data_IF_939194434455
#
_entry.id   IF_939194434455
#
_cell.length_a   1.000
_cell.length_b   1.000
_cell.length_c   1.000
_cell.angle_alpha   90.00
_cell.angle_beta   90.00
_cell.angle_gamma   90.00
#
_symmetry.space_group_name_H-M   'P 1'
#
loop_
_entity.id
_entity.type
_entity.pdbx_description
1 polymer ?
#
# COMPACT_ATOMS: atom_id res chain seq x y z
N UNK A 1 -10.45 7.89 -7.46
CA UNK A 1 -9.27 7.23 -8.24
C UNK A 1 -8.27 7.64 -7.70
N UNK A 2 -7.78 7.44 -6.54
CA UNK A 2 -6.16 8.16 -6.42
C UNK A 2 -5.11 7.79 -7.18
N UNK A 3 -4.42 8.52 -8.04
CA UNK A 3 -3.47 8.58 -9.36
C UNK A 3 -2.60 8.25 -7.99
N UNK A 4 -1.78 7.75 -6.94
CA UNK A 4 -0.70 7.73 -6.44
C UNK A 4 -1.51 6.25 -5.42
N UNK A 5 0.17 6.34 -4.56
CA UNK A 5 0.92 5.11 -3.62
C UNK A 5 -0.52 5.30 -2.48
N UNK A 6 -1.41 6.28 -2.26
CA UNK A 6 -1.87 6.35 -1.15
C UNK A 6 -3.37 6.86 -1.59
N UNK A 7 -4.13 5.88 -1.14
CA UNK A 7 -5.71 6.30 -1.07
C UNK A 7 -6.73 7.38 -0.14
N UNK A 8 -7.74 7.97 -0.93
CA UNK A 8 -7.69 9.64 0.12
C UNK A 8 -9.20 8.94 -0.45
N UNK A 9 -10.20 9.64 0.20
CA UNK A 9 -11.76 9.78 -0.09
C UNK A 9 -12.38 8.46 -0.16
N UNK A 10 -11.87 6.48 0.21
CA UNK A 10 -12.30 5.80 -0.13
C UNK A 10 -13.48 5.56 0.19
N UNK A 11 -14.27 5.22 -0.16
CA UNK A 11 -15.92 3.94 0.41
C UNK A 11 -15.89 3.08 0.52
N UNK A 12 -16.24 3.14 2.25
CA UNK A 12 -16.04 1.87 2.63
C UNK A 12 -17.37 0.61 2.22
N UNK A 13 -16.51 -0.67 1.85
CA UNK A 13 -17.29 -1.48 0.90
C UNK A 13 -17.96 -2.06 1.79
N UNK A 14 -19.27 -2.01 1.32
CA UNK A 14 -20.43 -2.45 2.23
C UNK A 14 -20.48 -4.10 1.70
N UNK A 15 -20.53 -4.77 0.87
CA UNK A 15 -20.42 -6.05 0.14
C UNK A 15 -19.25 -6.36 -0.74
N UNK A 16 -19.89 -7.60 -0.89
CA UNK A 16 -18.78 -8.05 -1.76
C UNK A 16 -17.10 -8.83 -0.51
N UNK A 17 -15.84 -8.91 -1.76
CA UNK A 17 -14.88 -9.27 -0.79
C UNK A 17 -14.27 -8.81 0.00
N UNK A 18 -14.42 -7.29 -0.43
CA UNK A 18 -13.96 -6.47 0.86
C UNK A 18 -14.78 -5.88 1.62
N UNK A 19 -15.83 -6.48 1.67
CA UNK A 19 -16.53 -6.16 2.44
C UNK A 19 -16.47 -5.76 4.38
N UNK A 20 -16.44 -4.77 4.55
CA UNK A 20 -16.40 -4.11 6.06
C UNK A 20 -17.20 -3.57 6.77
N UNK A 21 -17.50 -4.78 8.01
CA UNK A 21 -18.59 -4.79 8.70
C UNK A 21 -18.50 -3.86 10.01
N UNK A 22 -17.23 -3.76 10.49
CA UNK A 22 -17.14 -2.89 12.01
C UNK A 22 -16.67 -1.71 12.08
N UNK A 23 -16.08 -1.00 10.73
CA UNK A 23 -15.60 0.48 10.21
C UNK A 23 -17.39 1.48 10.76
N UNK A 24 -17.14 1.95 11.55
CA UNK A 24 -18.56 3.06 11.89
C UNK A 24 -18.84 4.35 10.49
N UNK A 25 -17.64 4.70 9.94
CA UNK A 25 -17.74 5.59 8.93
C UNK A 25 -18.43 4.97 7.49
N UNK A 26 -18.76 5.72 6.58
CA UNK A 26 -18.99 5.68 5.15
C UNK A 26 -17.63 5.70 4.32
N UNK A 27 -16.48 6.29 4.82
CA UNK A 27 -15.77 6.97 4.11
C UNK A 27 -14.21 6.36 4.86
N UNK A 28 -13.18 5.72 4.83
CA UNK A 28 -11.78 5.54 5.65
C UNK A 28 -11.23 6.40 5.66
N UNK A 29 -10.43 6.92 6.57
CA UNK A 29 -9.30 8.12 6.45
C UNK A 29 -8.37 7.59 4.90
N UNK A 30 -7.11 8.05 5.30
CA UNK A 30 -6.00 8.15 3.91
C UNK A 30 -5.34 7.29 4.39
N UNK A 31 -5.12 6.33 3.74
CA UNK A 31 -4.50 4.33 3.88
C UNK A 31 -3.51 4.26 2.80
N UNK A 32 -2.69 3.80 2.86
CA UNK A 32 -1.79 3.58 2.14
C UNK A 32 -2.12 2.40 0.71
N UNK A 33 -1.56 2.26 -0.13
CA UNK A 33 -2.11 1.41 -1.42
C UNK A 33 -1.67 0.07 -1.06
N UNK A 34 -2.62 -1.10 -1.28
CA UNK A 34 -1.59 -2.62 -0.98
C UNK A 34 -0.64 -2.99 -1.92
N UNK A 35 -0.19 -2.25 -2.76
CA UNK A 35 1.05 -2.42 -3.30
C UNK A 35 2.72 -2.70 -2.38
N UNK A 36 2.33 -2.04 -1.22
CA UNK A 36 3.52 -2.06 -0.33
C UNK A 36 4.06 -0.10 0.11
N UNK A 37 4.26 -0.45 1.35
CA UNK A 37 4.37 1.04 1.85
C UNK A 37 5.78 0.82 2.62
N UNK A 38 6.13 2.03 3.00
CA UNK A 38 7.92 2.04 4.22
C UNK A 38 6.84 2.83 5.66
N UNK A 39 7.04 2.88 6.64
CA UNK A 39 6.80 3.67 8.10
C UNK A 39 8.52 3.70 9.01
N UNK A 40 7.93 4.31 9.66
CA UNK A 40 9.33 4.91 10.27
C UNK A 40 9.46 3.64 11.69
N UNK A 41 10.38 3.38 12.35
CA UNK A 41 10.56 2.94 13.38
C UNK A 41 9.79 3.13 14.53
N UNK A 42 9.75 4.28 14.35
CA UNK A 42 8.95 4.82 15.79
C UNK A 42 6.95 4.86 16.02
N UNK A 43 6.50 4.72 14.66
CA UNK A 43 5.24 4.25 14.07
C UNK A 43 4.93 2.63 14.67
N UNK A 44 5.79 2.14 13.60
CA UNK A 44 6.12 0.81 14.00
C UNK A 44 6.05 -0.01 15.36
N UNK A 45 6.96 0.40 16.28
CA UNK A 45 7.05 0.18 17.71
C UNK A 45 5.89 0.60 18.11
N UNK A 46 5.13 1.89 18.12
CA UNK A 46 4.04 2.57 18.20
C UNK A 46 3.09 1.01 18.42
N UNK A 47 2.66 0.87 17.11
CA UNK A 47 2.13 0.07 16.26
C UNK A 47 2.00 -1.59 16.91
N UNK A 48 3.05 -2.29 17.16
CA UNK A 48 3.50 -3.39 17.79
C UNK A 48 3.05 -3.38 19.11
N UNK A 49 3.80 -2.32 20.10
CA UNK A 49 3.35 -2.21 21.49
C UNK A 49 1.81 -2.18 21.89
N UNK A 50 0.91 -1.51 20.68
CA UNK A 50 -0.67 -1.18 20.77
C UNK A 50 -1.84 -2.76 20.56
N UNK A 51 -0.95 -3.57 19.63
CA UNK A 51 -1.51 -4.70 18.72
C UNK A 51 -2.58 -5.19 19.52
N UNK A 52 -2.47 -5.24 20.68
CA UNK A 52 -3.84 -6.33 21.50
C UNK A 52 -5.01 -5.39 21.47
N UNK A 53 -4.66 -3.97 21.80
CA UNK A 53 -5.53 -3.00 21.49
C UNK A 53 -6.44 -2.22 20.04
N UNK A 54 -5.70 -2.48 19.42
CA UNK A 54 -5.89 -2.39 17.77
C UNK A 54 -7.15 -3.57 17.15
N UNK A 55 -8.13 -2.63 17.01
CA UNK A 55 -9.34 -3.63 16.21
C UNK A 55 -8.88 -4.35 14.56
N UNK A 56 -9.51 -4.93 14.41
CA UNK A 56 -8.62 -6.07 13.39
C UNK A 56 -10.24 -5.68 12.31
N UNK A 57 -9.92 -4.32 11.17
CA UNK A 57 -10.50 -4.44 10.27
C UNK A 57 -10.61 -5.42 9.11
N UNK A 58 -10.81 -5.50 8.13
CA UNK A 58 -10.71 -5.89 6.94
C UNK A 58 -9.81 -4.69 5.88
N UNK A 59 -8.78 -5.71 5.43
CA UNK A 59 -8.15 -4.85 4.69
C UNK A 59 -6.75 -4.69 5.42
N UNK A 60 -5.54 -5.17 5.39
CA UNK A 60 -4.17 -4.53 5.92
C UNK A 60 -3.84 -3.06 5.69
N UNK A 61 -3.73 -3.25 4.43
CA UNK A 61 -3.79 -1.50 3.73
C UNK A 61 -4.85 -0.70 4.47
N UNK A 62 -5.98 -0.86 4.68
CA UNK A 62 -6.77 0.11 5.15
C UNK A 62 -6.59 -0.07 6.94
N UNK A 63 -6.30 -1.30 7.66
CA UNK A 63 -6.02 -0.90 8.90
C UNK A 63 -5.12 -0.39 9.17
N UNK A 64 -4.00 -0.30 8.61
CA UNK A 64 -2.95 0.47 8.72
C UNK A 64 -3.33 2.36 8.75
N UNK A 65 -4.06 2.53 7.74
CA UNK A 65 -4.69 3.82 7.65
C UNK A 65 -5.55 4.21 8.89
N UNK A 66 -6.36 3.35 9.23
CA UNK A 66 -7.30 3.31 10.13
C UNK A 66 -5.97 3.34 11.68
N UNK A 67 -5.36 2.67 11.84
CA UNK A 67 -4.58 2.53 13.07
C UNK A 67 -4.07 3.63 13.24
N UNK A 68 -3.33 4.26 12.54
CA UNK A 68 -2.22 5.77 12.33
C UNK A 68 -3.47 6.86 12.13
N UNK A 69 -4.46 6.93 11.90
CA UNK A 69 -5.04 8.11 11.91
C UNK A 69 -5.10 9.20 13.11
N UNK A 70 -5.33 8.57 14.26
CA UNK A 70 -5.46 9.05 15.74
C UNK A 70 -3.56 9.79 15.71
N UNK A 71 -2.70 9.34 15.24
CA UNK A 71 -1.21 9.72 15.56
C UNK A 71 -0.94 10.84 14.25
N UNK A 72 -1.70 11.04 12.92
CA UNK A 72 -1.41 12.13 12.50
C UNK A 72 -0.10 12.05 11.29
N UNK A 73 0.51 10.88 11.36
CA UNK A 73 1.61 10.88 10.78
C UNK A 73 1.91 11.81 9.76
N UNK A 74 2.77 12.27 9.28
CA UNK A 74 3.39 12.76 8.06
C UNK A 74 3.30 11.82 7.01
N UNK A 75 2.44 12.01 5.96
CA UNK A 75 2.22 11.36 4.47
C UNK A 75 3.36 11.71 3.39
N UNK A 76 3.92 10.56 2.90
CA UNK A 76 5.10 10.96 1.79
C UNK A 76 4.71 10.12 0.80
N UNK A 77 3.83 11.06 -0.34
CA UNK A 77 3.49 9.93 -1.54
C UNK A 77 4.81 10.45 -2.32
N UNK A 78 5.26 9.33 -2.64
CA UNK A 78 6.13 9.10 -3.70
C UNK A 78 5.66 8.17 -4.99
N UNK A 79 5.24 8.78 -6.29
CA UNK A 79 4.79 7.65 -7.82
C UNK A 79 5.24 6.70 -7.93
N UNK A 80 6.45 6.81 -7.65
CA UNK A 80 7.85 5.30 -7.79
C UNK A 80 6.70 4.06 -7.19
N UNK A 81 5.86 4.27 -6.32
CA UNK A 81 5.50 2.84 -5.44
C UNK A 81 4.13 2.97 -6.16
N UNK A 82 4.24 2.18 -7.03
CA UNK A 82 2.57 1.72 -8.20
C UNK A 82 2.04 1.15 -7.07
N UNK A 83 0.61 1.47 -7.50
CA UNK A 83 -0.43 0.85 -6.91
C UNK A 83 -1.35 -0.26 -7.60
N UNK A 84 -0.61 -0.15 -8.76
CA UNK A 84 -0.95 -0.98 -9.76
C UNK A 84 -0.53 -1.51 -10.71
N UNK A 85 -0.09 -2.66 -11.45
CA UNK A 85 0.86 -3.46 -12.28
C UNK A 85 1.14 -2.37 -13.57
N UNK A 86 2.06 -1.24 -13.06
CA UNK A 86 2.61 -0.36 -13.97
C UNK A 86 4.30 -0.75 -13.77
N UNK A 87 4.52 -0.95 -15.11
CA UNK A 87 5.99 -0.83 -14.92
C UNK A 87 6.40 0.47 -16.06
N UNK A 88 7.28 1.06 -14.55
CA UNK A 88 8.14 2.56 -14.92
C UNK A 88 9.55 2.36 -14.53
N UNK A 89 10.09 3.02 -15.30
CA UNK A 89 11.64 2.69 -15.16
C UNK A 89 12.46 3.19 -13.99
N UNK A 90 11.48 4.20 -13.42
CA UNK A 90 11.97 4.99 -12.14
C UNK A 90 11.71 4.02 -11.13
N UNK A 91 10.64 2.62 -11.06
CA UNK A 91 9.62 2.67 -9.95
C UNK A 91 10.41 1.86 -8.74
N UNK A 92 9.84 1.91 -7.58
CA UNK A 92 10.20 1.06 -6.51
C UNK A 92 9.66 -0.11 -6.16
N UNK A 93 8.32 -0.09 -6.24
CA UNK A 93 7.38 -1.55 -6.19
C UNK A 93 6.43 -1.35 -7.90
N UNK A 94 6.33 -2.77 -8.11
CA UNK A 94 5.25 -2.75 -8.88
C UNK A 94 4.14 -4.23 -8.29
N UNK A 95 2.97 -3.79 -7.87
CA UNK A 95 2.30 -5.14 -7.29
C UNK A 95 1.94 -6.30 -8.74
N UNK A 96 1.54 -7.31 -8.75
CA UNK A 96 0.95 -8.79 -9.20
C UNK A 96 1.98 -9.18 -9.95
N UNK A 97 3.08 -9.24 -9.68
CA UNK A 97 3.87 -10.05 -10.63
C UNK A 97 3.92 -11.42 -10.17
N UNK A 98 4.09 -12.08 -11.81
CA UNK A 98 3.96 -13.82 -11.28
C UNK A 98 5.59 -13.80 -11.28
N UNK A 99 6.09 -14.68 -10.14
CA UNK A 99 7.75 -15.34 -9.97
C UNK A 99 8.72 -14.99 -11.36
N UNK A 100 8.31 -16.01 -12.49
CA UNK A 100 9.04 -15.54 -13.77
C UNK A 100 9.01 -13.93 -13.74
N UNK A 101 7.85 -12.74 -14.08
CA UNK A 101 7.84 -11.38 -14.06
C UNK A 101 8.97 -11.00 -13.20
N UNK A 102 8.52 -10.97 -11.79
CA UNK A 102 9.82 -10.72 -10.76
C UNK A 102 10.86 -10.97 -10.77
N UNK A 103 11.59 -12.38 -11.41
CA UNK A 103 12.88 -12.84 -12.22
C UNK A 103 13.65 -12.15 -13.29
N UNK A 104 12.53 -11.85 -14.44
CA UNK A 104 12.60 -10.81 -15.67
C UNK A 104 13.15 -9.80 -15.33
N UNK A 105 12.48 -9.01 -14.48
CA UNK A 105 12.45 -7.65 -14.10
C UNK A 105 13.60 -7.30 -13.24
N UNK A 106 14.09 -8.34 -12.06
CA UNK A 106 15.18 -8.05 -11.66
C UNK A 106 16.71 -8.19 -12.71
N UNK A 107 16.57 -8.94 -13.04
CA UNK A 107 17.49 -9.49 -14.24
C UNK A 107 17.58 -8.21 -15.21
N UNK A 108 16.21 -7.65 -16.04
CA UNK A 108 16.46 -6.39 -16.77
C UNK A 108 16.91 -5.21 -15.70
N UNK A 109 16.96 -5.02 -14.53
CA UNK A 109 17.44 -4.14 -13.42
C UNK A 109 19.09 -4.35 -13.62
N UNK A 110 19.28 -5.46 -13.40
CA UNK A 110 20.49 -5.03 -13.22
C UNK A 110 21.75 -5.44 -14.36
N UNK A 111 20.87 -6.03 -15.66
CA UNK A 111 21.65 -5.88 -16.88
C UNK A 111 21.21 -4.86 -18.26
N UNK A 112 19.69 -3.97 -17.91
CA UNK A 112 19.57 -3.57 -18.94
C UNK A 112 19.41 -2.07 -18.60
N UNK A 113 19.03 -1.35 -19.38
CA UNK A 113 18.53 -0.10 -19.38
C UNK A 113 17.26 0.39 -18.27
N UNK A 114 16.65 -0.53 -17.84
CA UNK A 114 15.64 -0.02 -16.96
C UNK A 114 14.85 -1.89 -16.79
N UNK A 115 14.28 -1.77 -15.53
CA UNK A 115 13.45 -2.76 -15.13
C UNK A 115 12.46 -3.16 -16.79
N UNK A 116 11.77 -2.75 -16.81
CA UNK A 116 10.54 -2.91 -18.04
C UNK A 116 10.77 -3.25 -19.20
N UNK A 117 12.32 -2.85 -19.74
CA UNK A 117 12.64 -3.50 -20.90
C UNK A 117 13.71 -4.49 -20.93
N UNK A 118 13.43 -5.50 -21.95
CA UNK A 118 14.62 -6.63 -22.44
C UNK A 118 15.17 -6.16 -22.85
N UNK A 119 16.75 -6.65 -22.67
CA UNK A 119 17.92 -6.84 -23.51
C UNK A 119 17.70 -7.78 -24.49
#
# INVERSE_FOLDING_TARGET
MSDGAVARDWVVERTGKWREPDFPSSVYPTFPCGSGYVVSRNLHTWLADNARHLHSFQGEDVSMGIWLAPLAPRLIQDKRWQCFKVCEDSMLSMPDLTPAEVTSHWYNKLHCVSPCRVC
#
